data_IF_823899328373
#
_entry.id   IF_823899328373
#
_cell.length_a   1.000
_cell.length_b   1.000
_cell.length_c   1.000
_cell.angle_alpha   90.00
_cell.angle_beta   90.00
_cell.angle_gamma   90.00
#
_symmetry.space_group_name_H-M   'P 1'
#
loop_
_entity.id
_entity.type
_entity.pdbx_description
1 polymer ?
#
# COMPACT_ATOMS: atom_id res chain seq x y z
N UNK A 1 -16.34 -30.53 -8.19
CA UNK A 1 -15.70 -29.78 -6.97
C UNK A 1 -15.94 -28.13 -7.55
N UNK A 2 -15.70 -27.93 -9.51
CA UNK A 2 -15.97 -26.58 -10.05
C UNK A 2 -17.08 -25.95 -9.51
N UNK A 3 -18.42 -26.37 -9.33
CA UNK A 3 -19.52 -25.48 -8.90
C UNK A 3 -19.98 -25.07 -7.68
N UNK A 4 -18.99 -25.97 -6.62
CA UNK A 4 -18.98 -24.88 -5.25
C UNK A 4 -18.01 -24.05 -5.25
N UNK A 5 -16.77 -23.64 -5.75
CA UNK A 5 -16.17 -22.53 -6.40
C UNK A 5 -16.90 -21.47 -6.58
N UNK A 6 -17.72 -21.84 -7.79
CA UNK A 6 -18.45 -20.70 -8.98
C UNK A 6 -19.40 -20.35 -7.54
N UNK A 7 -20.63 -20.84 -6.78
CA UNK A 7 -21.19 -20.19 -5.79
C UNK A 7 -20.84 -19.20 -4.71
N UNK A 8 -19.58 -20.01 -4.43
CA UNK A 8 -18.45 -19.22 -3.63
C UNK A 8 -18.50 -18.22 -3.65
N UNK A 9 -17.62 -17.86 -4.78
CA UNK A 9 -16.98 -16.87 -5.80
C UNK A 9 -18.49 -15.63 -5.88
N UNK A 10 -19.35 -16.23 -6.16
CA UNK A 10 -20.61 -15.38 -6.75
C UNK A 10 -21.13 -14.94 -5.52
N UNK A 11 -21.42 -15.16 -4.42
CA UNK A 11 -22.15 -14.99 -3.07
C UNK A 11 -21.19 -14.36 -2.57
N UNK A 12 -20.05 -14.19 -2.16
CA UNK A 12 -18.62 -14.04 -0.93
C UNK A 12 -17.83 -13.32 -1.54
N UNK A 13 -18.11 -13.20 -2.68
CA UNK A 13 -16.93 -11.76 -3.12
C UNK A 13 -17.89 -10.51 -3.26
N UNK A 14 -17.54 -9.58 -3.02
CA UNK A 14 -18.12 -7.98 -3.65
C UNK A 14 -16.97 -7.41 -4.71
N UNK A 15 -17.98 -6.95 -5.02
CA UNK A 15 -17.66 -6.16 -6.88
C UNK A 15 -16.58 -5.71 -7.22
N UNK A 16 -15.58 -5.24 -6.14
CA UNK A 16 -14.56 -4.94 -6.78
C UNK A 16 -13.44 -6.22 -6.77
N UNK A 17 -13.42 -7.09 -5.87
CA UNK A 17 -13.31 -8.01 -6.06
C UNK A 17 -12.82 -9.34 -7.27
N UNK A 18 -14.60 -9.20 -7.28
CA UNK A 18 -14.81 -9.83 -8.96
C UNK A 18 -14.31 -8.92 -9.91
N UNK A 19 -14.14 -8.11 -9.99
CA UNK A 19 -13.38 -6.69 -10.88
C UNK A 19 -12.20 -7.26 -11.06
N UNK A 20 -11.60 -7.22 -10.08
CA UNK A 20 -9.52 -7.46 -9.96
C UNK A 20 -9.51 -9.03 -10.26
N UNK A 21 -10.22 -10.06 -9.85
CA UNK A 21 -9.73 -11.42 -10.77
C UNK A 21 -10.40 -11.25 -12.24
N UNK A 22 -11.46 -10.57 -12.80
CA UNK A 22 -11.77 -11.03 -14.42
C UNK A 22 -10.90 -9.82 -15.08
N UNK A 23 -10.25 -8.81 -14.20
CA UNK A 23 -9.17 -8.23 -14.93
C UNK A 23 -8.04 -8.55 -14.89
N UNK A 24 -7.27 -9.68 -14.12
CA UNK A 24 -6.20 -10.36 -14.30
C UNK A 24 -5.88 -11.26 -14.77
N UNK A 25 -7.68 -12.06 -14.50
CA UNK A 25 -7.76 -13.23 -15.97
C UNK A 25 -7.70 -12.78 -17.24
N UNK A 26 -8.15 -11.50 -17.84
CA UNK A 26 -8.03 -11.17 -19.20
C UNK A 26 -6.47 -10.92 -19.66
N UNK A 27 -6.08 -9.90 -18.36
CA UNK A 27 -4.51 -9.83 -18.39
C UNK A 27 -3.39 -10.71 -18.90
N UNK A 28 -4.12 -11.84 -18.42
CA UNK A 28 -3.22 -13.30 -18.46
C UNK A 28 -3.87 -13.87 -19.75
N UNK A 29 -4.85 -13.42 -20.68
CA UNK A 29 -5.00 -14.09 -21.83
C UNK A 29 -4.30 -14.14 -22.70
N UNK A 30 -4.49 -15.09 -24.08
CA UNK A 30 -3.87 -14.96 -25.17
C UNK A 30 -3.68 -13.76 -26.06
N UNK A 31 -2.92 -13.22 -26.68
CA UNK A 31 -2.95 -12.05 -26.91
C UNK A 31 -2.48 -10.67 -25.82
N UNK A 32 -2.76 -10.41 -24.58
CA UNK A 32 -2.47 -9.76 -23.56
C UNK A 32 -1.50 -9.75 -22.97
N UNK A 33 -1.06 -11.11 -23.02
CA UNK A 33 -0.05 -11.36 -22.22
C UNK A 33 1.15 -10.18 -22.25
N UNK A 34 1.91 -10.86 -23.44
CA UNK A 34 3.23 -10.20 -24.11
C UNK A 34 2.73 -8.53 -24.17
N UNK A 35 1.58 -7.60 -24.76
CA UNK A 35 1.46 -6.41 -24.42
C UNK A 35 1.27 -5.96 -23.21
N UNK A 36 0.73 -6.24 -21.98
CA UNK A 36 0.51 -5.95 -20.67
C UNK A 36 1.34 -6.54 -19.62
N UNK A 37 1.17 -7.57 -19.16
CA UNK A 37 1.77 -8.62 -18.24
C UNK A 37 3.66 -8.22 -18.42
N UNK A 38 3.95 -9.00 -19.50
CA UNK A 38 5.94 -8.94 -20.19
C UNK A 38 6.20 -7.43 -19.53
N UNK A 39 5.32 -6.54 -20.49
CA UNK A 39 5.39 -5.06 -19.97
C UNK A 39 5.91 -4.47 -18.95
N UNK A 40 4.44 -4.78 -17.72
CA UNK A 40 4.22 -4.90 -16.54
C UNK A 40 5.26 -5.28 -15.90
N UNK A 41 6.08 -6.30 -16.13
CA UNK A 41 7.24 -7.00 -15.20
C UNK A 41 8.14 -6.44 -15.74
N UNK A 42 8.81 -5.72 -17.01
CA UNK A 42 10.04 -4.94 -17.19
C UNK A 42 9.81 -3.36 -16.26
N UNK A 43 8.55 -3.18 -16.01
CA UNK A 43 8.50 -2.07 -15.03
C UNK A 43 8.80 -2.22 -13.79
N UNK A 44 7.94 -2.75 -13.70
CA UNK A 44 8.04 -3.51 -12.32
C UNK A 44 10.00 -3.88 -12.09
N UNK A 45 10.57 -4.25 -12.91
CA UNK A 45 12.05 -4.42 -12.68
C UNK A 45 12.71 -3.36 -12.59
N UNK A 46 12.42 -2.04 -13.26
CA UNK A 46 12.35 -0.53 -13.36
C UNK A 46 12.34 -0.15 -11.75
N UNK A 47 11.12 -0.09 -11.55
CA UNK A 47 10.95 0.07 -10.13
C UNK A 47 11.90 0.07 -9.25
N UNK A 48 11.79 -1.56 -9.16
CA UNK A 48 12.93 -2.41 -8.50
C UNK A 48 14.48 -1.53 -7.96
N UNK A 49 14.62 -1.57 -9.09
CA UNK A 49 16.41 -0.67 -9.57
C UNK A 49 16.47 0.46 -8.78
N UNK A 50 15.34 1.75 -9.04
CA UNK A 50 15.63 2.80 -8.29
C UNK A 50 15.57 2.58 -6.70
N UNK A 51 14.85 1.70 -6.22
CA UNK A 51 14.92 1.61 -4.76
C UNK A 51 16.09 0.65 -4.37
N UNK A 52 16.65 0.04 -5.19
CA UNK A 52 18.00 -0.75 -5.07
C UNK A 52 19.21 0.81 -5.13
N UNK A 53 19.44 1.14 -6.19
CA UNK A 53 20.03 2.23 -5.86
C UNK A 53 19.87 3.47 -4.94
N UNK A 54 18.97 3.85 -5.03
CA UNK A 54 18.60 4.52 -3.64
C UNK A 54 19.36 3.89 -2.59
N UNK A 55 18.68 2.86 -2.16
CA UNK A 55 19.81 2.24 -0.97
C UNK A 55 20.70 1.75 -0.81
N UNK A 56 21.99 2.24 -1.81
CA UNK A 56 23.30 2.18 -2.30
C UNK A 56 24.09 3.64 -1.58
N UNK A 57 22.49 4.55 -0.63
CA UNK A 57 23.12 5.79 -0.37
C UNK A 57 22.68 6.07 0.98
N UNK A 58 21.22 5.58 0.98
CA UNK A 58 21.16 5.56 2.26
C UNK A 58 20.02 3.86 3.13
N UNK A 59 19.85 3.74 3.91
CA UNK A 59 19.68 2.98 5.04
C UNK A 59 17.83 2.37 4.71
N UNK A 60 17.38 3.95 5.27
CA UNK A 60 16.03 4.02 4.83
C UNK A 60 15.37 5.09 4.32
N UNK A 61 14.58 5.06 3.72
CA UNK A 61 13.52 6.06 2.99
C UNK A 61 12.53 6.15 3.42
N UNK A 62 12.25 7.44 3.50
CA UNK A 62 10.97 8.10 4.37
C UNK A 62 9.71 8.54 3.87
N UNK A 63 8.50 8.53 4.00
CA UNK A 63 7.56 8.86 3.28
C UNK A 63 6.35 8.82 3.95
N UNK A 64 5.23 9.87 3.26
CA UNK A 64 4.24 9.40 4.05
C UNK A 64 3.66 8.55 3.61
N UNK A 65 2.59 7.38 4.22
CA UNK A 65 1.98 6.40 3.99
C UNK A 65 0.78 6.68 3.01
N UNK A 66 0.07 8.02 3.38
CA UNK A 66 -1.14 8.08 2.36
C UNK A 66 -1.10 9.75 1.70
N UNK A 67 -1.39 9.81 0.86
CA UNK A 67 -1.03 11.43 -0.09
C UNK A 67 -2.21 12.34 1.17
N UNK A 68 -3.29 11.66 1.61
CA UNK A 68 -3.93 12.43 2.62
C UNK A 68 -4.03 11.79 4.22
N UNK A 69 -4.58 12.49 5.00
CA UNK A 69 -5.55 11.69 5.72
C UNK A 69 -6.84 11.10 5.58
N UNK A 70 -7.65 10.67 6.40
CA UNK A 70 -8.68 9.74 6.55
C UNK A 70 -9.79 10.64 6.21
N UNK A 71 -10.81 9.97 4.47
CA UNK A 71 -11.38 10.86 4.44
C UNK A 71 -13.20 9.84 4.71
N UNK A 72 -13.94 10.52 4.75
CA UNK A 72 -15.20 10.15 5.01
C UNK A 72 -15.84 8.40 3.92
N UNK A 73 -16.86 7.85 4.86
CA UNK A 73 -17.11 6.40 4.16
C UNK A 73 -18.34 6.99 2.68
N UNK A 74 -17.67 6.65 1.84
CA UNK A 74 -18.12 6.85 0.23
C UNK A 74 -17.81 8.44 -0.26
N UNK A 75 -16.92 8.98 0.00
CA UNK A 75 -16.43 10.29 -0.22
C UNK A 75 -15.64 9.81 -1.80
N UNK A 76 -15.01 9.30 -1.92
CA UNK A 76 -14.25 8.36 -2.90
C UNK A 76 -14.86 7.34 -3.74
N UNK A 77 -15.72 7.03 -3.87
CA UNK A 77 -16.47 5.47 -4.13
C UNK A 77 -16.89 5.92 -5.18
N UNK A 78 -17.03 6.99 -5.97
CA UNK A 78 -17.55 7.55 -7.03
C UNK A 78 -16.63 7.71 -8.43
N UNK A 79 -15.21 7.52 -8.00
CA UNK A 79 -14.20 8.08 -8.68
C UNK A 79 -13.08 6.86 -8.27
N UNK A 80 -12.64 5.81 -9.04
CA UNK A 80 -12.25 4.82 -9.22
C UNK A 80 -10.76 4.91 -8.91
N UNK A 81 -10.50 5.97 -9.74
CA UNK A 81 -9.00 6.28 -10.12
C UNK A 81 -8.62 7.04 -8.84
N UNK A 82 -9.34 8.45 -8.02
CA UNK A 82 -8.62 8.79 -6.46
C UNK A 82 -9.07 7.89 -5.21
N UNK A 83 -9.21 6.46 -5.76
CA UNK A 83 -9.10 5.37 -4.87
C UNK A 83 -7.91 4.79 -4.97
N UNK A 84 -7.58 4.72 -5.93
CA UNK A 84 -5.92 4.13 -6.75
C UNK A 84 -5.19 5.35 -5.98
N UNK A 85 -5.19 6.60 -6.03
CA UNK A 85 -3.99 7.18 -5.69
C UNK A 85 -3.88 7.36 -4.39
N UNK A 86 -4.56 6.67 -3.11
CA UNK A 86 -4.67 6.89 -2.21
C UNK A 86 -3.41 5.71 -1.75
N UNK A 87 -3.08 5.21 -2.63
CA UNK A 87 -2.03 3.64 -2.27
C UNK A 87 -0.90 4.08 -3.30
N UNK A 88 -0.84 5.11 -3.71
CA UNK A 88 0.77 5.35 -4.68
C UNK A 88 2.06 5.48 -3.73
N UNK A 89 1.91 5.60 -2.40
CA UNK A 89 3.10 5.70 -1.60
C UNK A 89 3.41 4.21 -0.95
N UNK A 90 2.43 3.30 -1.29
CA UNK A 90 2.45 2.13 -0.76
C UNK A 90 3.12 1.03 -1.97
N UNK A 91 2.11 1.30 -2.74
CA UNK A 91 2.12 -0.25 -3.74
C UNK A 91 3.76 -0.24 -4.69
N UNK A 92 4.47 1.17 -4.49
CA UNK A 92 5.78 1.03 -4.81
C UNK A 92 6.35 0.29 -4.25
N UNK A 93 6.53 0.30 -2.87
CA UNK A 93 7.45 -0.74 -1.60
C UNK A 93 6.46 -2.63 -2.51
N UNK A 94 5.56 -2.75 -2.66
CA UNK A 94 4.79 -3.72 -2.56
C UNK A 94 5.81 -4.32 -4.11
N UNK A 95 5.54 -3.34 -5.32
CA UNK A 95 6.37 -3.55 -6.36
C UNK A 95 7.82 -3.89 -6.51
N UNK A 96 8.36 -3.24 -6.11
CA UNK A 96 9.72 -3.84 -5.83
C UNK A 96 10.03 -4.59 -4.81
N UNK A 97 9.46 -4.98 -4.05
CA UNK A 97 9.50 -6.25 -3.53
C UNK A 97 10.47 -6.39 -1.93
N UNK A 98 10.05 -5.00 -1.58
CA UNK A 98 11.17 -4.03 -0.06
C UNK A 98 10.07 -4.25 0.90
N UNK A 99 10.81 -4.41 2.13
CA UNK A 99 10.26 -3.75 3.55
C UNK A 99 9.84 -2.62 4.25
N UNK A 100 8.32 -2.85 4.50
CA UNK A 100 8.31 -0.93 4.88
C UNK A 100 6.92 -1.34 6.19
N UNK A 101 7.24 -0.18 6.90
CA UNK A 101 6.33 -0.16 7.96
C UNK A 101 5.84 1.38 8.25
N UNK A 102 4.29 1.36 8.80
CA UNK A 102 3.88 2.63 9.02
C UNK A 102 3.62 2.82 10.22
N UNK A 103 4.22 3.80 10.74
CA UNK A 103 3.75 4.55 12.17
C UNK A 103 2.98 5.38 12.43
N UNK A 104 2.30 6.13 13.46
CA UNK A 104 1.64 7.28 13.70
C UNK A 104 2.46 8.71 13.70
N UNK A 105 2.65 9.71 13.39
CA UNK A 105 3.44 10.71 13.16
C UNK A 105 2.84 11.53 13.56
N UNK A 106 1.91 11.99 13.67
CA UNK A 106 0.77 13.19 14.14
C UNK A 106 -0.30 13.15 13.47
N UNK A 107 -1.19 14.49 13.78
CA UNK A 107 -2.63 14.67 13.43
C UNK A 107 -2.83 15.90 12.61
N UNK A 108 -3.65 15.97 11.88
CA UNK A 108 -4.32 17.30 10.99
C UNK A 108 -4.81 18.14 12.20
N UNK A 109 -5.16 19.74 11.87
CA UNK A 109 -5.39 20.13 12.62
C UNK A 109 -7.00 20.29 13.20
N UNK A 110 -7.73 19.96 11.92
CA UNK A 110 -9.33 20.23 11.97
C UNK A 110 -9.46 19.38 10.87
N UNK A 111 -10.46 18.25 10.56
CA UNK A 111 -10.62 17.44 12.17
C UNK A 111 -9.34 16.72 12.94
N UNK A 112 -8.97 16.77 13.86
CA UNK A 112 -8.00 15.88 14.18
C UNK A 112 -7.55 14.42 13.75
N UNK A 113 -7.13 14.08 13.03
CA UNK A 113 -7.01 12.79 12.17
C UNK A 113 -5.51 12.44 12.33
N UNK A 114 -5.73 11.12 12.73
CA UNK A 114 -3.83 10.70 12.71
C UNK A 114 -3.06 10.61 10.91
N UNK A 115 -1.72 10.35 11.51
CA UNK A 115 -1.08 11.19 10.29
C UNK A 115 -0.10 10.18 10.34
N UNK A 116 0.08 9.05 9.12
CA UNK A 116 1.31 7.85 9.07
C UNK A 116 2.62 8.51 8.37
N UNK A 117 3.49 7.82 9.42
CA UNK A 117 5.06 8.00 8.43
C UNK A 117 5.21 6.85 8.10
N UNK A 118 6.14 6.33 6.70
CA UNK A 118 6.09 4.99 6.35
C UNK A 118 8.29 5.08 6.25
N UNK A 119 8.29 3.97 6.59
CA UNK A 119 10.03 3.80 6.19
C UNK A 119 10.17 2.46 5.63
N UNK A 120 10.43 2.38 4.62
CA UNK A 120 10.95 1.84 3.69
C UNK A 120 12.26 1.07 3.78
N UNK A 121 12.51 -0.01 3.53
CA UNK A 121 13.97 -0.79 4.17
C UNK A 121 14.47 -1.53 2.63
N UNK A 122 15.70 -1.86 2.65
CA UNK A 122 16.67 -2.38 1.85
C UNK A 122 15.41 -4.16 1.86
N UNK A 123 15.45 -5.15 0.93
CA UNK A 123 14.50 -6.53 0.88
C UNK A 123 15.43 -7.07 1.85
N UNK A 124 14.57 -7.50 2.59
CA UNK A 124 14.76 -8.47 4.06
C UNK A 124 15.60 -7.40 5.50
N UNK A 125 15.33 -6.13 4.92
CA UNK A 125 15.72 -5.11 6.50
C UNK A 125 15.23 -4.78 7.36
N UNK A 126 14.24 -5.60 7.69
CA UNK A 126 12.72 -5.58 8.84
C UNK A 126 13.98 -4.77 10.16
N UNK A 127 14.68 -5.59 9.82
CA UNK A 127 15.68 -5.30 11.93
C UNK A 127 15.76 -4.16 11.27
N UNK A 128 16.50 -3.09 10.73
CA UNK A 128 16.94 -1.88 10.04
C UNK A 128 15.39 -1.28 10.64
N UNK A 129 14.58 -1.39 9.62
CA UNK A 129 13.27 -0.47 9.85
C UNK A 129 12.13 -0.36 11.61
N UNK A 130 11.90 -1.72 12.07
CA UNK A 130 11.92 -1.42 12.78
C UNK A 130 12.79 -1.07 14.12
N UNK A 131 14.17 -1.09 14.43
CA UNK A 131 14.81 -0.35 15.24
C UNK A 131 14.35 1.00 14.72
N UNK A 132 14.82 1.93 13.81
CA UNK A 132 14.10 2.97 13.40
C UNK A 132 12.75 3.41 13.93
N UNK A 133 12.65 2.42 14.05
CA UNK A 133 10.52 2.77 14.25
C UNK A 133 10.03 2.90 15.69
N UNK A 134 10.62 1.57 16.16
CA UNK A 134 11.14 1.78 17.54
C UNK A 134 12.06 2.98 18.22
N UNK A 135 12.56 3.40 17.78
CA UNK A 135 13.80 4.69 18.13
C UNK A 135 12.46 6.17 18.10
N UNK A 136 12.33 6.31 17.11
CA UNK A 136 10.75 7.49 16.59
C UNK A 136 10.06 7.21 17.94
N UNK A 137 9.06 6.14 18.10
CA UNK A 137 8.23 5.42 19.18
C UNK A 137 9.02 6.27 20.87
N UNK A 138 10.15 6.08 20.76
CA UNK A 138 10.40 6.48 21.93
C UNK A 138 10.83 7.67 22.25
N UNK A 139 11.46 8.39 21.19
CA UNK A 139 11.23 10.19 20.95
C UNK A 139 9.86 10.85 20.89
N UNK A 140 9.01 10.04 20.85
CA UNK A 140 7.58 10.50 20.43
C UNK A 140 6.61 10.23 20.95
N UNK A 141 5.17 11.08 21.46
CA UNK A 141 3.91 10.21 22.23
C UNK A 141 3.06 10.08 21.27
N UNK A 142 2.86 10.11 19.85
CA UNK A 142 2.03 9.68 19.29
C UNK A 142 1.35 8.39 19.04
N UNK A 143 1.89 7.76 19.20
CA UNK A 143 1.71 6.21 19.48
C UNK A 143 0.92 5.54 20.53
N UNK A 144 0.93 6.69 21.11
CA UNK A 144 0.28 6.37 22.85
C UNK A 144 -1.18 7.67 22.65
N UNK A 145 -1.41 8.01 21.46
CA UNK A 145 -3.19 8.76 21.40
C UNK A 145 -3.70 7.64 20.93
N UNK A 146 -5.02 7.73 21.74
CA UNK A 146 -6.01 7.20 21.96
C UNK A 146 -7.37 7.82 20.93
N UNK A 147 -8.44 7.46 19.94
CA UNK A 147 -9.92 8.17 19.23
C UNK A 147 -10.26 8.02 21.37
N UNK A 148 -11.25 9.06 21.18
CA UNK A 148 -12.24 9.38 22.27
C UNK A 148 -13.76 8.80 21.48
N UNK A 149 -13.47 7.52 21.75
CA UNK A 149 -15.09 6.44 21.16
C UNK A 149 -16.18 7.21 22.25
N UNK A 150 -16.80 7.60 21.40
CA UNK A 150 -18.37 8.12 21.92
C UNK A 150 -19.19 6.74 21.84
N UNK A 151 -19.54 6.04 23.17
CA UNK A 151 -20.50 4.97 23.80
C UNK A 151 -21.57 4.87 22.73
#
# INVERSE_FOLDING_TARGET
>A
MLFRSRRTRGAGFGAEVKRRVILGTYVLSSGYYDAYYLRAQKVRTLIRQDFLDAFQKVDVIVTPTTPTAAFKVGEKSDDPMQMYLCDIFTISCNLAGICGVSLPCGFTASPKLPIGLQLLGKPFGEETILKIAHAYEQSTGWHKEKPTLQP
#
